data_IF_285983249859
#
_entry.id   IF_285983249859
#
_cell.length_a   1.000
_cell.length_b   1.000
_cell.length_c   1.000
_cell.angle_alpha   90.00
_cell.angle_beta   90.00
_cell.angle_gamma   90.00
#
_symmetry.space_group_name_H-M   'P 1'
#
loop_
_entity.id
_entity.type
_entity.pdbx_description
1 polymer ?
#
# COMPACT_ATOMS: atom_id res chain seq x y z
N UNK A 1 -16.06 15.79 -7.56
CA UNK A 1 -15.62 15.71 -6.13
C UNK A 1 -15.78 13.75 -6.10
N UNK A 2 -16.79 13.33 -6.52
CA UNK A 2 -16.60 11.63 -6.31
C UNK A 2 -16.08 11.51 -7.74
N UNK A 3 -15.77 11.71 -8.56
CA UNK A 3 -15.17 11.42 -9.76
C UNK A 3 -13.96 11.20 -9.16
N UNK A 4 -13.24 12.42 -8.65
CA UNK A 4 -11.96 12.96 -8.33
C UNK A 4 -10.96 11.43 -7.22
N UNK A 5 -12.31 11.13 -6.30
CA UNK A 5 -12.16 10.44 -5.52
C UNK A 5 -11.69 8.85 -6.00
N UNK A 6 -12.79 8.69 -7.15
CA UNK A 6 -12.73 7.37 -7.85
C UNK A 6 -11.45 7.13 -8.88
N UNK A 7 -10.74 8.21 -9.49
CA UNK A 7 -9.69 8.68 -9.99
C UNK A 7 -8.22 8.49 -9.06
N UNK A 8 -8.45 8.52 -8.08
CA UNK A 8 -7.55 8.26 -7.36
C UNK A 8 -7.01 7.00 -6.69
N UNK A 9 -8.53 6.31 -5.95
CA UNK A 9 -8.98 5.38 -6.01
C UNK A 9 -8.01 4.46 -7.04
N UNK A 10 -8.13 4.83 -7.92
CA UNK A 10 -8.01 3.48 -9.66
C UNK A 10 -6.77 3.85 -9.63
N UNK A 11 -6.31 4.58 -9.74
CA UNK A 11 -4.36 4.91 -9.56
C UNK A 11 -3.80 4.10 -8.61
N UNK A 12 -4.50 3.88 -7.31
CA UNK A 12 -3.07 3.47 -6.56
C UNK A 12 -4.08 2.18 -6.31
N UNK A 13 -4.56 1.64 -6.94
CA UNK A 13 -5.37 0.19 -7.03
C UNK A 13 -4.34 -0.10 -8.21
N UNK A 14 -4.32 0.38 -9.27
CA UNK A 14 -3.42 0.21 -10.52
C UNK A 14 -1.96 0.08 -10.60
N UNK A 15 -1.41 0.72 -9.46
CA UNK A 15 -0.16 0.84 -8.90
C UNK A 15 0.43 -0.68 -8.01
N UNK A 16 -0.28 -0.43 -7.30
CA UNK A 16 -0.42 -1.82 -5.99
C UNK A 16 -0.56 -2.79 -6.81
N UNK A 17 -1.39 -3.22 -8.11
CA UNK A 17 -0.81 -4.32 -8.81
C UNK A 17 -0.25 -4.65 -9.05
N UNK A 18 0.37 -3.48 -10.15
CA UNK A 18 1.44 -3.56 -11.00
C UNK A 18 2.79 -4.31 -9.87
N UNK A 19 3.20 -3.66 -8.88
CA UNK A 19 3.95 -4.01 -8.34
C UNK A 19 3.76 -5.02 -7.56
N UNK A 20 2.61 -5.82 -7.05
CA UNK A 20 2.20 -6.95 -6.61
C UNK A 20 2.95 -8.07 -7.87
N UNK A 21 3.39 -7.94 -8.81
CA UNK A 21 3.93 -8.97 -9.52
C UNK A 21 4.98 -9.15 -9.26
N UNK A 22 5.39 -8.59 -8.30
CA UNK A 22 7.26 -8.37 -7.78
C UNK A 22 7.10 -9.47 -6.31
N UNK A 23 6.10 -9.89 -5.91
CA UNK A 23 6.42 -11.22 -5.47
C UNK A 23 7.15 -12.29 -6.43
N UNK A 24 5.98 -12.46 -7.03
CA UNK A 24 6.92 -13.74 -8.26
C UNK A 24 8.12 -13.28 -8.77
N UNK A 25 8.64 -12.02 -8.92
CA UNK A 25 10.00 -12.45 -9.53
C UNK A 25 10.92 -12.28 -8.17
N UNK A 26 10.44 -12.46 -6.87
CA UNK A 26 10.98 -12.71 -5.24
C UNK A 26 11.29 -14.18 -5.43
N UNK A 27 9.79 -14.91 -5.46
CA UNK A 27 9.86 -16.17 -5.60
C UNK A 27 10.43 -16.80 -6.22
N UNK A 28 10.46 -16.68 -7.60
CA UNK A 28 11.73 -17.18 -7.94
C UNK A 28 12.85 -17.04 -8.52
N UNK A 29 13.65 -15.66 -8.15
CA UNK A 29 14.68 -15.55 -7.45
C UNK A 29 15.07 -16.07 -6.27
N UNK A 30 14.37 -16.45 -5.58
CA UNK A 30 14.69 -17.15 -4.43
C UNK A 30 14.64 -18.92 -4.71
N UNK A 31 14.01 -19.11 -5.36
CA UNK A 31 14.09 -20.86 -6.19
C UNK A 31 14.70 -20.89 -6.75
N UNK A 32 15.62 -19.98 -7.55
CA UNK A 32 16.59 -20.06 -8.69
C UNK A 32 18.03 -20.02 -7.58
N UNK A 33 18.08 -18.76 -6.51
CA UNK A 33 19.28 -19.20 -5.71
C UNK A 33 19.18 -20.11 -5.35
N UNK A 34 18.38 -20.79 -4.00
CA UNK A 34 18.09 -21.89 -3.21
C UNK A 34 19.05 -23.02 -4.34
N UNK A 35 18.31 -23.22 -5.41
CA UNK A 35 18.77 -24.16 -6.21
C UNK A 35 20.06 -24.41 -7.15
N UNK A 36 20.77 -23.21 -7.46
CA UNK A 36 22.03 -22.88 -7.84
C UNK A 36 22.96 -23.01 -6.65
N UNK A 37 22.47 -22.52 -5.29
CA UNK A 37 23.36 -22.81 -4.15
C UNK A 37 23.75 -23.78 -3.99
N UNK A 38 22.86 -24.70 -3.72
CA UNK A 38 22.96 -26.23 -3.27
C UNK A 38 22.83 -27.15 -4.51
N UNK A 39 22.26 -27.37 -5.42
CA UNK A 39 22.64 -28.48 -6.62
C UNK A 39 23.53 -28.13 -7.42
N UNK A 40 24.19 -26.58 -7.63
CA UNK A 40 25.46 -26.52 -8.43
C UNK A 40 26.60 -26.03 -7.61
N UNK A 41 26.33 -25.64 -6.02
CA UNK A 41 27.40 -25.04 -5.69
C UNK A 41 27.87 -23.86 -5.67
N UNK A 42 27.41 -23.24 -6.82
CA UNK A 42 27.74 -22.03 -7.51
C UNK A 42 26.55 -20.49 -6.90
N UNK A 43 26.67 -20.16 -5.94
CA UNK A 43 26.15 -19.39 -4.93
C UNK A 43 26.21 -18.41 -5.88
N UNK A 44 24.83 -17.73 -5.91
CA UNK A 44 25.04 -15.85 -6.25
C UNK A 44 25.36 -14.90 -5.81
N UNK A 45 26.33 -13.65 -6.38
CA UNK A 45 26.03 -12.59 -5.06
C UNK A 45 25.33 -11.81 -5.34
N UNK A 46 24.23 -11.64 -6.46
CA UNK A 46 23.02 -10.45 -6.86
C UNK A 46 21.87 -10.99 -6.13
N UNK A 47 21.55 -11.72 -6.01
CA UNK A 47 19.97 -12.33 -5.71
C UNK A 47 19.69 -11.77 -4.55
N UNK A 48 20.18 -11.45 -3.81
CA UNK A 48 19.77 -10.97 -2.34
C UNK A 48 19.87 -9.36 -2.62
N UNK A 49 20.60 -8.69 -3.10
CA UNK A 49 19.84 -6.94 -3.14
C UNK A 49 18.78 -7.02 -3.90
N UNK A 50 18.69 -7.88 -5.36
CA UNK A 50 17.12 -7.89 -5.41
C UNK A 50 16.11 -8.34 -5.11
N UNK A 51 16.51 -9.78 -3.71
CA UNK A 51 14.83 -10.13 -3.23
C UNK A 51 14.77 -8.97 -2.03
N UNK A 52 15.58 -7.88 -1.89
CA UNK A 52 15.48 -6.80 -1.13
C UNK A 52 14.98 -5.61 -1.36
N UNK A 53 15.42 -5.56 -2.44
CA UNK A 53 14.55 -4.31 -3.58
C UNK A 53 13.25 -4.45 -3.96
N UNK A 54 12.91 -6.28 -4.24
CA UNK A 54 11.49 -6.59 -4.69
C UNK A 54 10.82 -6.76 -3.58
N UNK A 55 10.97 -7.27 -2.52
CA UNK A 55 10.13 -6.94 -1.55
C UNK A 55 9.85 -5.63 -1.23
N UNK A 56 11.02 -4.67 -0.75
CA UNK A 56 10.76 -3.22 -0.14
C UNK A 56 9.87 -2.48 -1.25
N UNK A 57 9.99 -2.55 -2.50
CA UNK A 57 9.36 -1.60 -3.53
C UNK A 57 7.75 -2.73 -3.72
N UNK A 58 7.66 -3.88 -3.10
CA UNK A 58 6.44 -4.07 -3.10
C UNK A 58 5.56 -3.85 -1.28
N UNK A 59 6.32 -3.70 -0.76
CA UNK A 59 6.05 -3.15 0.75
C UNK A 59 5.48 -1.71 0.52
N UNK A 60 5.94 -0.74 -0.16
CA UNK A 60 6.16 0.57 -0.11
C UNK A 60 4.98 0.56 -0.68
N UNK A 61 4.55 -0.14 -2.27
CA UNK A 61 3.66 -0.11 -3.08
C UNK A 61 2.23 -0.64 -1.70
N UNK A 62 2.28 -1.57 -1.63
CA UNK A 62 0.99 -1.86 -0.79
C UNK A 62 0.70 -1.27 -0.15
N UNK A 63 1.10 -0.09 0.52
CA UNK A 63 0.52 0.78 1.67
C UNK A 63 -0.63 1.65 1.07
N UNK A 64 -0.50 2.33 0.57
CA UNK A 64 -1.26 3.50 -0.61
C UNK A 64 -2.35 2.41 -1.33
N UNK A 65 -2.29 1.26 -1.36
CA UNK A 65 -3.25 0.32 -2.02
C UNK A 65 -3.75 -0.68 -1.16
N UNK A 66 -3.15 -0.41 0.18
CA UNK A 66 -3.83 -1.05 0.87
C UNK A 66 -5.32 -0.25 1.69
N UNK A 67 -4.90 0.87 1.77
CA UNK A 67 -5.27 2.45 2.10
C UNK A 67 -6.78 2.71 1.23
N UNK A 68 -6.36 2.40 -0.28
CA UNK A 68 -7.47 2.91 -1.05
C UNK A 68 -8.46 1.46 -0.85
N UNK A 69 -8.08 0.44 -0.83
CA UNK A 69 -9.38 -0.68 -0.54
C UNK A 69 -10.29 -0.71 1.33
N UNK A 70 -9.26 0.33 2.00
CA UNK A 70 -9.76 -0.02 3.26
C UNK A 70 -9.51 -1.23 4.18
N UNK A 71 -8.39 -1.99 3.60
CA UNK A 71 -8.19 -3.30 3.99
C UNK A 71 -7.12 -2.87 5.77
N UNK A 72 -7.55 -2.12 5.98
CA UNK A 72 -6.87 -1.23 7.10
C UNK A 72 -7.52 -2.04 8.36
N UNK A 73 -7.25 -3.05 9.63
CA UNK A 73 -8.31 -3.34 10.40
C UNK A 73 -8.71 -1.95 11.32
N UNK A 74 -9.86 -1.15 11.55
CA UNK A 74 -10.07 -0.75 12.30
C UNK A 74 -10.42 -1.78 13.62
N UNK A 75 -10.20 -0.75 15.12
CA UNK A 75 -10.88 -1.31 16.32
C UNK A 75 -12.03 -0.92 16.02
N UNK A 76 -13.09 -1.83 15.68
CA UNK A 76 -14.50 -1.90 15.21
C UNK A 76 -15.16 -2.15 16.20
N UNK A 77 -15.23 -2.34 17.59
CA UNK A 77 -15.76 -2.96 18.66
C UNK A 77 -15.92 -1.52 19.27
N UNK A 78 -15.31 -0.44 19.34
CA UNK A 78 -15.99 1.16 19.54
C UNK A 78 -16.96 2.21 18.41
N UNK A 79 -15.84 1.89 17.28
CA UNK A 79 -16.50 2.21 16.15
C UNK A 79 -17.98 1.73 15.44
N UNK A 80 -18.25 0.95 15.63
CA UNK A 80 -19.45 -0.04 15.55
C UNK A 80 -21.02 0.96 16.22
N UNK A 81 -20.25 1.59 17.41
CA UNK A 81 -21.44 1.94 18.17
C UNK A 81 -21.76 3.64 17.64
N UNK A 82 -21.03 4.11 16.85
CA UNK A 82 -21.12 5.58 16.68
C UNK A 82 -22.13 5.53 15.19
N UNK A 83 -22.36 6.97 15.17
CA UNK A 83 -23.18 7.15 14.12
C UNK A 83 -22.43 7.36 13.04
N UNK A 84 -22.20 7.28 11.57
CA UNK A 84 -21.63 7.47 10.24
C UNK A 84 -20.82 9.10 10.69
N UNK A 85 -21.54 10.41 10.93
CA UNK A 85 -21.39 11.24 11.11
C UNK A 85 -20.33 11.30 11.98
N UNK A 86 -20.34 11.05 13.16
CA UNK A 86 -18.94 11.08 14.36
C UNK A 86 -18.20 9.56 13.92
N UNK A 87 -18.13 8.67 13.29
CA UNK A 87 -16.71 7.79 12.60
C UNK A 87 -15.88 9.09 11.78
N UNK A 88 -16.80 9.91 10.81
CA UNK A 88 -16.13 10.49 9.54
C UNK A 88 -15.49 11.89 10.13
N UNK A 89 -16.04 12.11 11.26
CA UNK A 89 -15.23 13.13 11.91
C UNK A 89 -14.19 12.61 12.95
N UNK A 90 -14.14 11.71 13.80
CA UNK A 90 -12.87 10.81 14.13
C UNK A 90 -12.14 11.00 13.12
N UNK A 91 -12.39 9.69 12.11
CA UNK A 91 -11.39 9.56 10.83
C UNK A 91 -10.44 10.64 10.09
N UNK A 92 -11.82 11.91 9.81
CA UNK A 92 -11.14 13.30 9.45
C UNK A 92 -10.20 13.21 10.28
N UNK A 93 -10.11 13.94 11.73
CA UNK A 93 -9.19 14.46 12.84
C UNK A 93 -7.86 13.53 12.64
N UNK A 94 -8.54 12.21 12.47
CA UNK A 94 -6.63 11.48 12.98
C UNK A 94 -5.72 11.69 11.62
N UNK A 95 -6.96 11.67 10.50
CA UNK A 95 -6.09 12.10 9.18
C UNK A 95 -5.39 13.32 9.11
N UNK A 96 -5.81 14.41 9.55
CA UNK A 96 -5.24 16.06 9.82
C UNK A 96 -4.03 15.82 10.88
N UNK A 97 -4.32 15.55 11.89
CA UNK A 97 -3.51 15.37 12.92
C UNK A 97 -2.21 14.35 12.90
N UNK A 98 -2.49 12.92 12.40
CA UNK A 98 -1.58 12.05 12.65
C UNK A 98 -0.78 11.85 11.00
N UNK A 99 -1.85 11.29 10.20
CA UNK A 99 -1.71 10.55 9.21
C UNK A 99 -1.01 11.90 7.79
N UNK A 100 -1.29 13.13 7.92
CA UNK A 100 -0.70 14.18 7.41
C UNK A 100 0.64 14.54 7.96
N UNK A 101 1.16 14.82 8.87
CA UNK A 101 2.39 15.20 9.41
C UNK A 101 3.28 13.54 8.89
N UNK A 102 2.67 12.52 9.38
CA UNK A 102 3.84 11.47 9.74
C UNK A 102 3.77 10.98 7.39
N UNK A 103 2.85 11.42 6.91
CA UNK A 103 3.04 11.12 5.38
C UNK A 103 4.20 12.22 4.75
N UNK A 104 3.89 13.48 5.00
CA UNK A 104 4.47 14.32 4.94
C UNK A 104 5.89 14.82 4.94
N UNK A 105 5.95 14.04 6.57
CA UNK A 105 7.73 13.84 6.72
C UNK A 105 8.02 12.25 6.17
N UNK A 106 7.44 11.36 5.89
CA UNK A 106 7.87 10.60 4.91
C UNK A 106 7.98 10.59 3.44
N UNK A 107 7.64 12.12 2.77
CA UNK A 107 7.46 12.14 1.73
C UNK A 107 9.04 13.22 1.79
N UNK A 108 9.01 14.47 2.34
CA UNK A 108 10.33 15.26 2.51
C UNK A 108 11.60 14.32 2.68
N UNK A 109 11.53 13.46 3.86
CA UNK A 109 12.98 12.82 4.60
C UNK A 109 13.54 11.78 3.16
N UNK A 110 12.28 10.93 2.75
CA UNK A 110 12.38 10.09 1.77
C UNK A 110 12.92 10.84 0.65
N UNK A 111 12.32 12.00 0.21
CA UNK A 111 13.04 12.66 -0.91
C UNK A 111 14.55 13.34 -0.85
N UNK A 112 14.95 14.14 0.04
CA UNK A 112 16.48 13.81 0.61
C UNK A 112 16.79 12.52 0.52
N UNK A 113 16.93 11.43 0.98
CA UNK A 113 17.24 10.38 1.38
C UNK A 113 17.69 9.70 -0.42
N UNK A 114 16.56 9.96 -1.30
CA UNK A 114 16.55 9.44 -2.71
C UNK A 114 17.27 10.83 -3.38
N UNK A 115 17.72 11.91 -3.43
CA UNK A 115 18.61 12.75 -3.88
C UNK A 115 19.58 12.47 -3.75
N UNK A 116 19.89 12.83 -2.17
CA UNK A 116 21.25 11.89 -1.86
C UNK A 116 22.20 10.73 -2.70
N UNK A 117 20.94 9.71 -2.25
CA UNK A 117 21.50 8.35 -2.96
C UNK A 117 21.86 8.50 -4.71
N UNK A 118 20.89 9.31 -5.41
CA UNK A 118 21.34 9.57 -6.81
C UNK A 118 22.55 10.43 -7.19
N UNK A 119 22.82 11.79 -5.91
CA UNK A 119 24.36 12.22 -6.14
C UNK A 119 25.54 11.63 -6.02
N UNK A 120 25.26 10.32 -5.27
CA UNK A 120 26.66 9.84 -4.68
C UNK A 120 26.63 8.23 -5.76
N UNK A 121 25.47 7.85 -6.80
CA UNK A 121 25.59 6.86 -7.82
C UNK A 121 25.29 5.72 -6.55
N UNK A 122 24.57 5.31 -5.51
CA UNK A 122 24.87 4.70 -4.29
C UNK A 122 24.71 3.22 -4.67
N UNK A 123 25.21 2.24 -4.22
CA UNK A 123 25.57 0.60 -4.40
C UNK A 123 25.06 0.37 -3.24
N UNK A 124 24.91 -1.08 -3.74
CA UNK A 124 24.40 -1.92 -2.53
C UNK A 124 25.65 -2.34 -1.50
N UNK A 125 25.82 -1.87 -0.15
CA UNK A 125 27.09 -2.80 0.68
C UNK A 125 26.70 -3.95 0.78
N UNK A 126 25.47 -4.85 0.51
CA UNK A 126 25.12 -6.36 1.46
C UNK A 126 25.53 -7.40 0.61
N UNK A 127 25.94 -7.01 -0.80
CA UNK A 127 26.62 -7.15 -1.50
C UNK A 127 27.66 -7.42 -2.52
N UNK A 128 28.77 -8.27 -3.28
CA UNK A 128 29.96 -7.73 -3.94
C UNK A 128 29.28 -7.43 -5.40
N UNK A 129 28.23 -7.81 -5.70
CA UNK A 129 27.57 -7.25 -6.62
C UNK A 129 26.97 -5.66 -6.92
N UNK A 130 27.22 -5.05 -5.80
CA UNK A 130 27.25 -3.34 -6.29
C UNK A 130 25.84 -3.22 -6.67
N UNK A 131 24.50 -3.30 -6.78
CA UNK A 131 23.79 -3.16 -7.60
C UNK A 131 23.44 -2.06 -7.26
N UNK A 132 22.48 -1.08 -7.81
CA UNK A 132 22.37 0.19 -7.85
C UNK A 132 20.89 0.08 -6.76
N UNK A 133 21.31 1.14 -5.75
CA UNK A 133 19.99 1.29 -4.85
C UNK A 133 19.32 2.15 -4.75
N UNK A 134 20.00 3.44 -5.65
CA UNK A 134 19.06 4.65 -5.78
C UNK A 134 17.91 4.49 -6.46
N UNK A 135 17.82 3.80 -7.30
CA UNK A 135 16.40 3.29 -7.99
C UNK A 135 15.12 2.63 -7.03
N UNK A 136 15.67 2.37 -5.82
CA UNK A 136 14.98 1.57 -4.82
C UNK A 136 14.58 3.01 -3.93
N UNK A 137 15.36 3.40 -3.61
CA UNK A 137 15.34 4.48 -2.90
C UNK A 137 14.34 5.89 -3.28
N UNK A 138 14.51 6.05 -4.80
CA UNK A 138 13.26 6.87 -5.01
C UNK A 138 11.70 6.32 -5.02
N UNK A 139 11.37 5.08 -4.64
CA UNK A 139 10.11 4.75 -4.23
C UNK A 139 9.51 5.22 -2.63
N UNK A 140 10.75 5.32 -2.32
CA UNK A 140 9.98 6.05 -0.86
C UNK A 140 9.46 7.12 -0.80
N UNK A 141 9.79 8.53 -1.31
CA UNK A 141 8.99 9.66 -1.60
C UNK A 141 7.94 9.47 -2.32
N UNK A 142 7.93 8.62 -3.53
CA UNK A 142 6.71 8.30 -4.61
C UNK A 142 5.67 7.51 -3.58
N UNK A 143 5.76 6.47 -2.78
CA UNK A 143 5.27 6.01 -2.01
C UNK A 143 4.38 7.03 -1.13
N UNK A 144 5.41 8.01 -0.52
CA UNK A 144 4.65 9.18 -0.09
C UNK A 144 4.11 9.70 -0.10
N UNK A 145 4.34 10.01 -1.31
CA UNK A 145 3.55 11.18 -2.28
C UNK A 145 2.07 10.44 -2.77
N UNK A 146 2.05 8.89 -2.84
CA UNK A 146 0.71 8.22 -3.37
C UNK A 146 0.06 8.16 -2.00
N UNK A 147 0.48 8.24 -0.76
CA UNK A 147 -0.35 7.74 0.50
C UNK A 147 -1.17 9.81 0.64
N UNK A 148 -0.39 10.67 0.23
CA UNK A 148 -1.16 12.02 0.58
C UNK A 148 -2.06 12.36 -0.24
N UNK A 149 -1.88 11.65 -0.99
CA UNK A 149 -3.15 11.63 -2.66
C UNK A 149 -4.45 10.81 -1.80
N UNK A 150 -3.78 9.92 -1.47
CA UNK A 150 -4.97 8.88 -1.30
C UNK A 150 -5.84 9.77 0.13
N UNK A 151 -4.75 9.99 1.17
CA UNK A 151 -5.28 10.53 2.23
C UNK A 151 -6.01 11.73 1.83
N UNK A 152 -6.36 12.54 1.07
CA UNK A 152 -6.99 13.85 0.49
C UNK A 152 -8.24 13.16 -0.01
N UNK A 153 -8.20 11.83 -0.61
CA UNK A 153 -9.32 10.98 -1.10
C UNK A 153 -10.03 10.80 -0.28
N UNK A 154 -9.16 9.91 0.99
CA UNK A 154 -9.93 9.87 2.16
C UNK A 154 -10.43 10.71 3.38
N UNK A 155 -9.94 12.00 3.32
CA UNK A 155 -10.72 13.36 4.09
C UNK A 155 -12.19 13.86 3.03
N UNK A 156 -11.87 13.77 1.58
CA UNK A 156 -12.97 14.16 0.99
C UNK A 156 -14.18 12.78 0.87
N UNK A 157 -14.07 11.89 1.61
CA UNK A 157 -14.77 10.75 1.49
C UNK A 157 -15.56 10.98 3.52
N UNK A 158 -14.55 11.57 3.84
CA UNK A 158 -14.95 11.58 5.46
C UNK A 158 -16.11 12.79 5.19
N UNK A 159 -15.83 14.33 4.65
CA UNK A 159 -16.40 15.15 4.28
C UNK A 159 -18.03 14.56 3.98
N UNK A 160 -17.90 14.16 2.43
CA UNK A 160 -19.28 13.41 2.32
C UNK A 160 -20.01 12.63 2.98
N UNK A 161 -19.51 11.56 3.89
CA UNK A 161 -19.87 11.37 5.40
C UNK A 161 -20.57 11.78 6.35
N UNK A 162 -19.96 13.25 6.50
CA UNK A 162 -20.34 13.56 7.57
C UNK A 162 -21.51 15.01 7.09
N UNK A 163 -21.42 15.09 5.71
CA UNK A 163 -22.76 16.14 5.34
C UNK A 163 -24.53 15.04 4.65
N UNK A 164 -23.68 13.84 4.37
CA UNK A 164 -25.22 12.71 3.99
C UNK A 164 -25.54 12.27 5.08
N UNK A 165 -24.35 11.86 5.98
CA UNK A 165 -24.91 10.34 7.68
C UNK A 165 -24.89 9.00 6.36
N UNK A 166 -24.24 8.78 5.52
CA UNK A 166 -23.61 7.90 4.93
C UNK A 166 -22.30 7.49 4.02
N UNK A 167 -22.08 6.60 4.25
CA UNK A 167 -20.10 6.39 3.20
C UNK A 167 -20.80 5.76 2.55
N UNK A 168 -19.49 6.85 1.58
CA UNK A 168 -20.01 6.30 -0.06
C UNK A 168 -18.98 5.03 -0.29
N UNK A 169 -19.97 4.00 -1.16
CA UNK A 169 -19.23 2.82 -1.42
C UNK A 169 -17.81 2.79 -2.00
N UNK A 170 -16.75 1.88 -2.05
CA UNK A 170 -15.69 1.73 -2.51
C UNK A 170 -15.79 0.89 -3.80
N UNK A 171 -14.44 1.09 -4.54
CA UNK A 171 -14.75 0.48 -6.33
C UNK A 171 -14.50 -0.90 -5.71
N UNK A 172 -14.25 -1.22 -4.65
CA UNK A 172 -13.74 -2.57 -4.30
C UNK A 172 -14.10 -2.70 -3.20
N UNK A 173 -15.50 -2.93 -2.35
CA UNK A 173 -15.59 -3.41 -0.65
C UNK A 173 -15.01 -4.60 -1.06
N UNK A 174 -14.07 -5.07 -0.01
CA UNK A 174 -14.01 -6.57 0.46
C UNK A 174 -15.02 -7.04 1.03
N UNK A 175 -16.10 -7.00 0.36
CA UNK A 175 -17.04 -8.07 1.19
C UNK A 175 -16.43 -9.13 2.35
N UNK A 176 -16.59 -8.90 3.15
CA UNK A 176 -15.98 -9.87 4.24
C UNK A 176 -16.75 -11.58 3.57
N UNK A 177 -15.59 -12.65 3.84
CA UNK A 177 -16.54 -13.71 3.16
C UNK A 177 -17.50 -14.47 3.46
N UNK A 178 -17.79 -13.65 5.19
CA UNK A 178 -18.94 -14.26 5.84
C UNK A 178 -19.93 -13.79 5.31
N UNK A 179 -20.13 -12.09 4.27
CA UNK A 179 -21.22 -11.58 3.87
C UNK A 179 -21.72 -12.53 2.92
N UNK A 180 -20.59 -13.03 2.13
CA UNK A 180 -20.77 -13.81 0.71
C UNK A 180 -21.71 -14.99 1.29
N UNK A 181 -20.87 -15.66 1.91
CA UNK A 181 -21.37 -16.74 2.63
C UNK A 181 -22.90 -16.43 3.25
N UNK A 182 -23.27 -15.70 4.05
CA UNK A 182 -24.72 -15.23 4.53
C UNK A 182 -25.91 -15.20 3.49
N UNK A 183 -25.13 -14.10 2.15
CA UNK A 183 -25.91 -13.93 0.62
C UNK A 183 -26.40 -15.61 0.13
N UNK A 184 -24.76 -16.61 0.24
CA UNK A 184 -25.47 -17.52 -0.64
C UNK A 184 -25.91 -18.75 0.33
N UNK A 185 -26.25 -18.33 1.90
CA UNK A 185 -27.28 -19.28 2.58
C UNK A 185 -28.91 -19.04 2.70
N UNK A 186 -28.66 -17.71 1.95
CA UNK A 186 -29.74 -16.97 2.07
C UNK A 186 -30.72 -17.53 1.05
N UNK A 187 -30.10 -17.67 -0.17
CA UNK A 187 -30.91 -17.85 -1.28
C UNK A 187 -30.99 -19.58 -1.56
N UNK A 188 -30.16 -20.34 -1.09
CA UNK A 188 -30.61 -21.70 -0.79
C UNK A 188 -31.62 -21.89 0.44
N UNK A 189 -32.13 -21.32 0.74
CA UNK A 189 -33.39 -20.99 1.56
C UNK A 189 -34.82 -20.61 1.48
N UNK A 190 -34.68 -20.32 0.13
CA UNK A 190 -35.88 -19.33 -0.73
C UNK A 190 -36.35 -20.28 -2.22
N UNK A 191 -35.70 -21.25 -2.60
CA UNK A 191 -35.42 -22.24 -3.19
C UNK A 191 -36.01 -23.89 -2.77
#
# INVERSE_FOLDING_TARGET
MISIIRAIERLNIWIGRSFGWCILILTLSVAYEVFVRYVLNAPTVWVFDMMVQMYGALFLMAGPYALAQDTHVRADVIYRFLQPRWQALLDFSLYILFFFPGMLALFWFGWEIASDSWRYQEVSWNSPARIQIYFFKTLIPFAGGLFIIQGVSECMRCYLAMKNNKWLPRLKDSRETEDILIGQAGELKVG
#
